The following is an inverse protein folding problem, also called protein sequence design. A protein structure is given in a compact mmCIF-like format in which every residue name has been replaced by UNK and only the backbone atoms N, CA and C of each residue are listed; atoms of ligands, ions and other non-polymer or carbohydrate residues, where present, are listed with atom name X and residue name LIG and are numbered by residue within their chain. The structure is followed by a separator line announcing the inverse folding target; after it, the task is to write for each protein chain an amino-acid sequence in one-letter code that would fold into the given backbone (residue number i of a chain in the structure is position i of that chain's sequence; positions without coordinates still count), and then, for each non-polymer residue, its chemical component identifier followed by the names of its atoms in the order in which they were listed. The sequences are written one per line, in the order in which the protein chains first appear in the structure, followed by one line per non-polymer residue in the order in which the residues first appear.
data_IF_985622765913
#
_entry.id   IF_985622765913
#
_cell.length_a   1.000
_cell.length_b   1.000
_cell.length_c   1.000
_cell.angle_alpha   90.00
_cell.angle_beta   90.00
_cell.angle_gamma   90.00
#
_symmetry.space_group_name_H-M   'P 1'
#
loop_
_entity.id
_entity.type
_entity.pdbx_description
1 polymer ?
#
# COMPACT_ATOMS: atom_id res chain seq x y z
N UNK A 1 -13.63 19.40 8.43
CA UNK A 1 -12.61 18.79 7.79
C UNK A 1 -12.46 17.87 7.58
N UNK A 2 -12.51 16.93 6.33
CA UNK A 2 -12.78 15.65 5.63
C UNK A 2 -10.90 14.98 6.22
N UNK A 3 -11.57 14.27 7.43
CA UNK A 3 -10.31 13.60 8.36
C UNK A 3 -9.47 12.30 6.77
N UNK A 4 -8.12 13.00 6.40
CA UNK A 4 -7.39 12.21 5.22
C UNK A 4 -6.97 11.08 5.70
N UNK A 5 -8.00 10.07 5.00
CA UNK A 5 -7.50 8.69 5.43
C UNK A 5 -6.18 7.99 5.72
N UNK A 6 -6.16 7.51 6.93
CA UNK A 6 -4.94 6.86 7.44
C UNK A 6 -4.31 5.97 6.57
N UNK A 7 -2.93 6.05 5.73
CA UNK A 7 -1.86 5.16 5.04
C UNK A 7 -1.04 4.24 5.85
N UNK A 8 -1.42 3.11 5.42
CA UNK A 8 -0.93 1.95 5.89
C UNK A 8 0.11 0.76 4.69
N UNK A 9 1.43 1.10 4.78
CA UNK A 9 2.43 0.82 3.83
C UNK A 9 2.96 -0.21 4.08
N UNK A 10 3.01 -1.29 2.82
CA UNK A 10 3.56 -2.46 2.68
C UNK A 10 4.54 -2.70 1.69
N UNK A 11 5.86 -3.05 2.73
CA UNK A 11 6.99 -3.38 2.34
C UNK A 11 7.38 -4.36 2.51
N UNK A 12 8.26 -4.62 1.75
CA UNK A 12 9.22 -6.33 1.14
C UNK A 12 10.20 -5.81 -0.14
N UNK A 13 10.99 -7.09 0.36
CA UNK A 13 11.94 -7.44 -0.97
C UNK A 13 10.83 -7.89 -2.11
N UNK A 14 11.99 -7.49 -3.36
CA UNK A 14 10.96 -7.69 -4.85
C UNK A 14 10.78 -9.25 -4.83
N UNK A 15 9.69 -9.81 -5.25
CA UNK A 15 9.07 -11.32 -5.57
C UNK A 15 8.88 -11.58 -3.82
N UNK A 16 8.56 -11.17 -3.13
CA UNK A 16 8.31 -11.71 -1.58
C UNK A 16 6.62 -11.72 -1.37
N UNK A 17 5.73 -11.09 -2.78
CA UNK A 17 4.69 -11.56 -2.57
C UNK A 17 3.81 -10.62 -1.82
N UNK A 18 3.75 -9.27 -1.70
CA UNK A 18 3.16 -8.47 -0.98
C UNK A 18 1.46 -8.12 -2.08
N UNK A 19 2.02 -7.99 -3.23
CA UNK A 19 0.14 -7.96 -4.11
C UNK A 19 -0.50 -9.32 -3.57
N UNK A 20 -0.12 -10.49 -3.88
CA UNK A 20 -0.63 -11.61 -3.21
C UNK A 20 -1.30 -12.07 -1.96
N UNK A 21 -0.55 -11.47 -0.83
CA UNK A 21 -0.85 -10.97 0.32
C UNK A 21 -2.24 -10.09 0.61
N UNK A 22 -1.80 -8.83 0.02
CA UNK A 22 -2.63 -7.73 -0.15
C UNK A 22 -4.58 -8.34 -0.77
N UNK A 23 -4.08 -9.26 -1.82
CA UNK A 23 -5.14 -9.79 -2.50
C UNK A 23 -6.35 -10.67 -1.29
N UNK A 24 -5.27 -11.18 -0.40
CA UNK A 24 -5.85 -12.11 0.95
C UNK A 24 -6.48 -11.02 1.66
N UNK A 25 -6.06 -9.80 2.19
CA UNK A 25 -6.17 -8.80 3.18
C UNK A 25 -7.27 -8.34 2.71
N UNK A 26 -7.33 -7.46 1.72
CA UNK A 26 -8.15 -6.40 1.12
C UNK A 26 -10.02 -6.78 1.33
N UNK A 27 -10.20 -8.47 0.60
CA UNK A 27 -11.76 -8.86 1.13
C UNK A 27 -11.95 -8.73 3.19
N UNK A 28 -10.75 -9.69 3.61
CA UNK A 28 -11.41 -9.53 5.43
C UNK A 28 -11.25 -8.19 5.78
N UNK A 29 -10.79 -6.93 5.42
CA UNK A 29 -11.13 -5.54 5.80
C UNK A 29 -12.23 -5.26 5.44
N UNK A 30 -12.44 -5.71 4.33
CA UNK A 30 -13.95 -5.34 3.58
C UNK A 30 -15.02 -5.82 4.18
N UNK A 31 -15.08 -7.03 4.73
CA UNK A 31 -16.15 -7.50 5.71
C UNK A 31 -16.00 -7.22 7.00
N UNK A 32 -15.37 -6.46 7.54
CA UNK A 32 -15.60 -5.15 8.70
C UNK A 32 -15.77 -4.30 8.44
N UNK A 33 -16.60 -3.30 7.31
CA UNK A 33 -17.20 -2.74 7.00
C UNK A 33 -16.39 -1.54 6.27
N UNK A 34 -15.14 -1.66 6.10
CA UNK A 34 -14.06 -0.66 5.84
C UNK A 34 -14.06 -0.28 3.63
N UNK A 35 -13.96 0.94 3.91
CA UNK A 35 -13.66 1.17 2.62
C UNK A 35 -12.08 1.39 2.25
N UNK A 36 -11.80 0.50 0.97
CA UNK A 36 -10.24 0.34 1.14
C UNK A 36 -9.87 1.10 -0.16
N UNK A 37 -9.15 2.01 0.29
CA UNK A 37 -8.63 2.61 -1.13
C UNK A 37 -6.76 1.95 -1.22
N UNK A 38 -6.08 1.80 -2.46
CA UNK A 38 -4.98 1.36 -3.00
C UNK A 38 -3.88 2.23 -3.04
N UNK A 39 -2.75 2.35 -3.06
CA UNK A 39 -1.97 2.96 -3.67
C UNK A 39 -0.76 2.28 -4.09
N UNK A 40 -0.18 1.78 -5.15
CA UNK A 40 0.84 1.41 -5.70
C UNK A 40 1.82 2.20 -6.35
N UNK A 41 2.72 1.64 -5.90
CA UNK A 41 4.40 2.66 -5.90
C UNK A 41 5.14 1.86 -6.65
N UNK A 42 5.22 1.98 -7.83
CA UNK A 42 6.47 1.10 -8.84
C UNK A 42 7.56 1.64 -8.93
N UNK A 43 8.89 1.27 -8.48
CA UNK A 43 10.37 1.75 -8.24
C UNK A 43 10.91 1.75 -10.27
N UNK A 44 10.33 1.53 -10.99
CA UNK A 44 10.68 1.56 -12.10
C UNK A 44 9.77 2.54 -13.20
N UNK A 45 9.78 3.57 -14.03
CA UNK A 45 9.28 4.20 -15.15
C UNK A 45 8.58 3.39 -16.33
N UNK A 46 7.70 2.19 -15.58
CA UNK A 46 6.62 1.76 -16.39
C UNK A 46 5.72 1.90 -17.15
N UNK A 47 5.18 2.26 -18.03
CA UNK A 47 3.72 2.89 -18.21
C UNK A 47 2.74 1.88 -17.86
N UNK A 48 1.51 2.70 -16.75
CA UNK A 48 0.50 2.33 -16.36
C UNK A 48 -0.47 2.23 -17.65
N UNK A 49 -0.71 2.85 -18.83
CA UNK A 49 -1.46 2.96 -19.56
C UNK A 49 -0.68 2.07 -20.82
N UNK A 50 -1.58 1.51 -21.75
CA UNK A 50 -0.90 0.55 -23.19
C UNK A 50 -0.67 1.33 -23.89
N UNK A 51 0.65 1.28 -24.62
CA UNK A 51 1.32 2.20 -25.24
C UNK A 51 0.44 1.82 -26.87
N UNK A 52 -0.01 3.27 -27.78
CA UNK A 52 -0.30 3.24 -29.22
C UNK A 52 -1.61 3.01 -28.79
N UNK A 53 -2.43 2.92 -27.73
CA UNK A 53 -4.05 3.38 -27.93
C UNK A 53 -4.56 4.75 -27.23
N UNK A 54 -5.79 4.97 -27.24
CA UNK A 54 -6.03 6.15 -27.67
C UNK A 54 -5.66 7.51 -26.03
N UNK A 55 -6.19 6.59 -24.92
CA UNK A 55 -5.47 7.85 -23.78
C UNK A 55 -4.09 7.88 -23.44
N UNK A 56 -3.24 6.72 -24.04
CA UNK A 56 -1.86 6.79 -24.27
C UNK A 56 -1.40 8.25 -25.46
N UNK A 57 -1.90 7.93 -26.32
CA UNK A 57 -1.85 8.96 -27.55
C UNK A 57 -1.86 10.37 -26.79
N UNK A 58 -3.18 10.54 -26.89
CA UNK A 58 -3.64 11.82 -25.98
C UNK A 58 -2.50 12.28 -25.15
N UNK A 59 -2.05 11.58 -23.59
CA UNK A 59 -1.00 11.91 -22.91
C UNK A 59 0.13 11.94 -23.73
N UNK A 60 0.65 11.64 -24.48
CA UNK A 60 1.80 11.94 -25.16
C UNK A 60 1.32 13.12 -26.43
N UNK A 61 0.24 13.43 -26.62
CA UNK A 61 -0.04 14.90 -27.10
C UNK A 61 0.34 15.88 -26.38
N UNK A 62 0.35 15.82 -25.12
CA UNK A 62 0.76 16.80 -24.89
C UNK A 62 -0.52 16.97 -23.20
N UNK A 63 -1.69 15.98 -23.21
CA UNK A 63 -2.71 16.15 -22.41
C UNK A 63 -2.09 15.92 -20.66
N UNK A 64 -2.18 16.85 -19.95
CA UNK A 64 -1.13 16.90 -18.76
C UNK A 64 -2.91 15.99 -17.58
N UNK A 65 -3.74 15.61 -18.02
CA UNK A 65 -4.54 14.80 -17.48
C UNK A 65 -5.29 14.13 -18.44
N UNK A 66 -5.67 12.76 -18.70
CA UNK A 66 -6.40 11.61 -19.60
C UNK A 66 -7.92 11.33 -18.54
N UNK A 67 -8.73 11.58 -18.59
CA UNK A 67 -9.71 10.75 -18.08
C UNK A 67 -10.49 10.05 -19.10
N UNK A 68 -10.31 8.76 -18.93
CA UNK A 68 -11.07 7.68 -19.57
C UNK A 68 -12.54 7.27 -18.77
N UNK A 69 -13.37 6.49 -19.32
CA UNK A 69 -14.66 6.45 -18.37
C UNK A 69 -15.61 5.52 -18.96
N UNK A 70 -16.11 4.28 -18.54
CA UNK A 70 -16.68 3.57 -19.11
C UNK A 70 -17.97 2.51 -17.96
N UNK A 71 -18.76 1.54 -18.24
CA UNK A 71 -19.99 1.06 -17.42
C UNK A 71 -19.37 0.42 -15.80
N UNK A 72 -17.91 0.00 -16.01
CA UNK A 72 -16.97 -1.21 -15.02
C UNK A 72 -16.20 -0.14 -14.24
N UNK A 73 -15.78 1.16 -14.68
CA UNK A 73 -14.96 1.87 -14.10
C UNK A 73 -14.32 2.71 -15.06
N UNK A 74 -13.66 4.54 -13.79
CA UNK A 74 -13.09 5.03 -14.43
C UNK A 74 -11.49 5.26 -14.32
N UNK A 75 -10.74 5.37 -14.93
CA UNK A 75 -8.87 5.80 -15.30
C UNK A 75 -9.05 7.36 -15.14
N UNK A 76 -8.00 7.29 -14.61
CA UNK A 76 -7.24 8.49 -14.78
C UNK A 76 -5.90 8.37 -14.86
N UNK A 77 -5.31 9.13 -16.19
CA UNK A 77 -4.00 9.20 -15.89
C UNK A 77 -3.39 10.49 -15.99
N UNK A 78 -2.64 10.77 -14.82
CA UNK A 78 -2.07 12.42 -14.72
C UNK A 78 -0.66 12.20 -15.22
N UNK A 79 -0.02 13.11 -15.63
CA UNK A 79 1.32 13.05 -15.89
C UNK A 79 2.11 14.10 -14.94
N UNK A 80 3.15 13.52 -14.24
CA UNK A 80 3.45 14.21 -13.06
C UNK A 80 5.37 14.51 -13.68
N UNK A 81 5.62 15.20 -12.91
CA UNK A 81 7.37 16.39 -12.95
C UNK A 81 8.14 15.83 -12.33
N UNK A 82 7.39 14.92 -11.23
CA UNK A 82 8.53 14.87 -10.57
C UNK A 82 8.15 13.47 -8.99
N UNK A 83 8.78 13.01 -8.17
CA UNK A 83 8.22 12.14 -7.47
C UNK A 83 6.88 12.60 -6.84
N UNK A 84 6.01 11.82 -6.25
CA UNK A 84 4.87 11.86 -5.43
C UNK A 84 5.08 11.28 -4.12
N UNK A 85 4.46 12.67 -3.20
CA UNK A 85 4.26 12.06 -1.67
C UNK A 85 2.77 11.39 -1.43
N UNK A 86 2.69 10.37 -1.14
CA UNK A 86 1.99 9.18 -0.74
C UNK A 86 0.77 10.35 -0.21
N UNK A 87 1.21 11.56 0.77
CA UNK A 87 -0.57 12.13 1.23
C UNK A 87 -0.47 13.07 0.07
N UNK A 88 -0.13 13.61 -0.52
CA UNK A 88 -0.98 14.38 -1.48
C UNK A 88 -1.44 13.04 -2.48
N UNK A 89 -1.12 11.83 -3.32
CA UNK A 89 -1.94 11.17 -3.83
C UNK A 89 -3.47 10.88 -3.63
N UNK A 90 -3.04 10.69 -1.53
CA UNK A 90 -4.26 10.18 -1.15
C UNK A 90 -5.30 11.25 -0.90
N UNK A 91 -4.87 12.74 -0.70
CA UNK A 91 -5.82 13.61 -0.77
C UNK A 91 -6.49 14.08 -1.84
N UNK A 92 -6.00 13.97 -2.99
CA UNK A 92 -6.29 14.36 -4.39
C UNK A 92 -7.20 12.45 -5.07
N UNK A 93 -7.18 11.28 -4.71
CA UNK A 93 -7.47 10.32 -5.23
C UNK A 93 -8.16 9.75 -4.67
N UNK A 94 -8.44 9.62 -2.97
CA UNK A 94 -8.58 8.34 -1.90
C UNK A 94 -9.26 9.01 -0.96
N UNK A 95 -9.88 10.33 -1.24
CA UNK A 95 -10.71 10.88 -0.06
C UNK A 95 -11.97 9.93 0.30
N UNK A 96 -12.39 9.21 -0.70
CA UNK A 96 -13.75 8.40 -0.27
C UNK A 96 -13.31 7.08 0.46
N UNK A 97 -12.55 6.66 0.95
CA UNK A 97 -12.15 5.57 1.19
C UNK A 97 -11.66 5.83 3.59
N UNK A 98 -12.13 4.91 3.57
CA UNK A 98 -11.23 4.63 5.44
C UNK A 98 -9.95 4.47 5.88
N UNK A 99 -9.30 3.25 4.60
CA UNK A 99 -8.05 3.27 5.25
C UNK A 99 -7.37 3.06 3.85
N UNK A 100 -5.81 3.33 3.55
CA UNK A 100 -5.07 3.17 2.22
C UNK A 100 -4.13 2.02 2.71
N UNK A 101 -4.06 1.39 1.65
CA UNK A 101 -3.08 0.05 1.77
C UNK A 101 -2.04 0.73 0.31
N UNK A 102 -0.96 1.12 1.17
CA UNK A 102 0.07 1.56 -0.08
C UNK A 102 1.38 0.66 -0.37
N UNK A 103 1.53 -0.25 -1.69
CA UNK A 103 1.88 -1.29 -1.78
C UNK A 103 3.85 -0.28 -2.24
N UNK A 104 4.49 -0.52 -1.24
CA UNK A 104 5.41 0.21 -1.62
C UNK A 104 6.03 1.58 -1.01
N UNK A 105 6.26 3.00 -1.15
CA UNK A 105 6.61 4.09 -0.14
C UNK A 105 7.82 3.56 1.27
N UNK A 106 8.75 2.86 0.20
CA UNK A 106 9.63 2.25 1.43
C UNK A 106 10.41 3.52 2.81
N UNK A 107 10.66 4.31 1.79
CA UNK A 107 10.88 5.64 2.71
C UNK A 107 10.22 6.42 3.03
N UNK A 108 8.87 6.23 2.95
CA UNK A 108 7.66 7.34 3.86
C UNK A 108 7.88 7.09 5.42
N UNK A 109 7.54 8.37 6.14
CA UNK A 109 7.46 8.23 7.82
C UNK A 109 5.91 7.39 7.79
N UNK A 110 4.97 6.84 6.97
CA UNK A 110 3.61 6.36 7.14
C UNK A 110 4.24 5.14 7.89
N UNK A 111 3.13 4.56 9.23
CA UNK A 111 3.39 3.27 8.99
C UNK A 111 2.95 2.42 8.62
N UNK A 112 4.21 1.08 8.73
CA UNK A 112 4.16 -0.17 7.92
C UNK A 112 4.40 -1.64 8.62
N UNK A 113 3.49 -2.30 7.37
CA UNK A 113 4.13 -3.78 7.47
C UNK A 113 5.04 -4.43 6.51
N UNK A 114 5.72 -5.08 7.36
CA UNK A 114 6.96 -5.77 6.60
C UNK A 114 6.30 -7.00 6.26
N UNK A 115 6.64 -7.20 4.87
CA UNK A 115 6.42 -9.19 4.51
C UNK A 115 7.68 -9.63 4.13
N UNK A 116 7.58 -11.09 4.62
CA UNK A 116 9.03 -11.37 4.59
C UNK A 116 8.77 -12.69 4.07
N UNK A 117 9.73 -13.49 2.88
CA UNK A 117 9.35 -14.92 2.44
C UNK A 117 10.97 -15.20 3.05
N UNK A 118 11.19 -16.38 3.53
CA UNK A 118 12.53 -17.24 3.47
C UNK A 118 13.41 -17.23 2.24
N UNK A 119 12.65 -17.25 1.41
CA UNK A 119 12.77 -17.76 0.13
C UNK A 119 13.72 -16.30 -0.99
N UNK A 120 12.99 -14.97 -0.26
CA UNK A 120 13.99 -13.87 -0.75
C UNK A 120 14.45 -13.14 0.30
N UNK A 121 14.97 -14.06 0.97
CA UNK A 121 15.87 -13.58 2.32
C UNK A 121 17.08 -14.66 2.43
N UNK A 122 17.21 -15.03 1.03
CA UNK A 122 18.33 -16.45 1.54
C UNK A 122 19.46 -15.98 0.87
N UNK A 123 20.04 -14.78 0.34
CA UNK A 123 21.51 -14.43 -0.04
C UNK A 123 22.21 -14.34 1.43
N UNK A 124 22.32 -15.72 2.19
CA UNK A 124 22.85 -15.97 3.26
C UNK A 124 24.69 -15.20 3.31
N UNK A 125 24.49 -14.06 1.96
CA UNK A 125 25.71 -13.26 2.23
C UNK A 125 25.08 -11.97 3.09
N UNK A 126 23.90 -11.42 2.80
CA UNK A 126 23.45 -10.30 3.55
C UNK A 126 23.45 -10.08 4.92
N UNK A 127 24.39 -9.20 5.20
CA UNK A 127 24.60 -9.07 6.93
C UNK A 127 23.40 -8.10 7.82
N UNK A 128 22.55 -7.91 6.66
CA UNK A 128 21.26 -7.27 7.26
C UNK A 128 19.91 -7.68 7.31
N UNK A 129 19.89 -9.50 7.65
CA UNK A 129 18.69 -9.89 8.72
C UNK A 129 17.57 -8.51 8.98
N UNK A 130 17.85 -7.76 8.93
CA UNK A 130 17.19 -6.56 10.01
C UNK A 130 16.10 -5.88 9.26
N UNK A 131 14.99 -5.61 9.99
CA UNK A 131 14.05 -5.18 9.48
C UNK A 131 14.03 -3.89 8.25
N UNK A 132 13.50 -3.61 7.45
CA UNK A 132 13.97 -2.62 6.34
C UNK A 132 13.47 -0.86 6.81
N UNK A 133 12.02 -1.12 7.42
CA UNK A 133 11.20 -0.64 8.55
C UNK A 133 12.28 0.38 9.67
N UNK A 134 11.96 1.32 10.03
CA UNK A 134 12.38 1.87 11.26
C UNK A 134 11.86 1.24 12.26
N UNK A 135 11.96 1.25 13.88
CA UNK A 135 11.32 0.42 14.55
C UNK A 135 10.12 0.79 15.09
N UNK A 136 9.91 2.66 14.74
CA UNK A 136 8.90 3.70 15.23
C UNK A 136 8.16 3.22 13.91
N UNK A 137 8.18 3.15 12.48
CA UNK A 137 7.13 3.12 11.25
C UNK A 137 6.95 1.86 11.77
N UNK A 138 7.01 0.58 12.15
CA UNK A 138 6.59 -1.00 11.92
C UNK A 138 5.70 -1.06 12.94
N UNK A 139 4.95 -1.68 12.11
CA UNK A 139 3.13 -2.04 12.89
C UNK A 139 2.99 -3.50 13.05
N UNK A 140 3.77 -4.25 12.29
CA UNK A 140 3.88 -5.39 11.95
C UNK A 140 4.71 -6.34 11.20
N UNK A 141 4.98 -7.39 11.88
CA UNK A 141 5.78 -8.35 10.51
C UNK A 141 4.92 -9.35 9.87
N UNK A 142 4.77 -9.59 8.43
CA UNK A 142 3.84 -10.90 8.27
C UNK A 142 5.10 -11.67 7.87
N UNK A 143 5.22 -13.20 7.96
CA UNK A 143 6.24 -13.89 7.66
C UNK A 143 6.08 -15.27 7.59
N UNK A 144 6.71 -16.09 6.30
CA UNK A 144 7.01 -17.58 6.84
C UNK A 144 8.04 -18.48 7.56
N UNK A 145 8.68 -17.20 8.72
CA UNK A 145 9.58 -17.88 9.07
C UNK A 145 9.98 -17.17 10.48
N UNK A 146 10.88 -17.87 10.95
CA UNK A 146 10.69 -16.57 12.53
C UNK A 146 11.35 -15.70 12.76
N UNK A 147 10.89 -14.28 12.94
CA UNK A 147 11.22 -12.98 12.87
C UNK A 147 11.18 -12.41 14.53
N UNK A 148 12.19 -11.94 14.45
CA UNK A 148 13.10 -11.45 16.20
C UNK A 148 12.34 -9.91 15.86
N UNK A 149 11.17 -9.50 16.58
CA UNK A 149 10.44 -8.39 16.45
C UNK A 149 9.85 -8.08 17.26
N UNK A 150 10.06 -6.58 17.99
CA UNK A 150 9.00 -5.56 18.90
C UNK A 150 7.76 -5.78 18.82
N UNK A 151 6.77 -5.99 17.82
CA UNK A 151 5.79 -5.76 17.11
C UNK A 151 5.10 -7.02 16.80
N UNK A 152 4.07 -7.41 16.68
CA UNK A 152 2.94 -8.56 16.34
C UNK A 152 3.78 -8.92 14.82
N UNK A 153 3.72 -10.16 14.75
CA UNK A 153 4.62 -11.03 13.51
C UNK A 153 3.45 -12.21 13.24
N UNK A 154 2.87 -11.97 12.15
CA UNK A 154 1.58 -12.95 11.56
C UNK A 154 1.93 -13.78 10.63
N UNK A 155 1.11 -14.86 10.45
CA UNK A 155 1.59 -15.99 9.36
C UNK A 155 1.61 -15.38 8.13
N UNK A 156 2.30 -15.67 6.60
CA UNK A 156 1.56 -15.36 5.51
C UNK A 156 -0.06 -15.83 5.16
N UNK A 157 -0.69 -16.65 5.66
CA UNK A 157 -1.71 -17.37 5.46
C UNK A 157 -2.73 -16.46 6.50
N UNK A 158 -2.42 -15.60 7.36
CA UNK A 158 -3.07 -15.58 8.55
C UNK A 158 -3.57 -13.71 8.02
N UNK A 159 -4.16 -13.79 6.88
CA UNK A 159 -4.83 -12.06 6.23
C UNK A 159 -5.66 -12.10 7.19
N UNK A 160 -6.37 -12.98 7.96
CA UNK A 160 -7.76 -12.60 9.02
C UNK A 160 -7.52 -11.87 10.91
N UNK A 161 -5.80 -12.38 11.00
CA UNK A 161 -5.67 -11.86 12.10
C UNK A 161 -5.11 -10.62 11.54
N UNK A 162 -4.28 -10.19 10.53
CA UNK A 162 -3.54 -8.87 9.64
C UNK A 162 -5.08 -8.26 9.99
N UNK A 163 -5.94 -8.28 10.02
CA UNK A 163 -7.11 -7.67 8.94
C UNK A 163 -8.10 -6.94 10.81
N UNK A 164 -7.83 -7.95 11.48
CA UNK A 164 -8.55 -7.56 12.75
C UNK A 164 -7.44 -6.53 13.37
N UNK A 165 -6.21 -6.57 13.07
CA UNK A 165 -5.06 -6.22 13.79
C UNK A 165 -4.95 -4.67 13.41
N UNK A 166 -5.44 -4.54 12.36
CA UNK A 166 -5.15 -3.03 11.36
C UNK A 166 -7.01 -2.69 11.66
N UNK A 167 -7.88 -3.25 11.40
CA UNK A 167 -9.45 -2.71 12.13
C UNK A 167 -9.14 -2.02 13.52
N UNK A 168 -8.45 -2.86 14.87
CA UNK A 168 -8.22 -2.13 16.10
C UNK A 168 -7.39 -1.12 16.07
N UNK A 169 -6.06 -1.15 15.51
CA UNK A 169 -5.18 0.24 15.17
C UNK A 169 -6.07 1.35 14.48
N UNK A 170 -6.83 0.91 13.07
CA UNK A 170 -7.92 2.21 12.54
C UNK A 170 -8.79 2.81 13.32
N UNK A 171 -9.14 2.14 14.36
CA UNK A 171 -10.38 2.69 15.04
C UNK A 171 -9.60 3.30 16.45
N UNK A 172 -8.35 3.40 16.84
CA UNK A 172 -7.25 4.04 17.81
C UNK A 172 -6.80 5.08 17.73
N UNK A 173 -6.74 4.83 15.69
CA UNK A 173 -6.17 6.09 15.48
C UNK A 173 -7.13 7.44 14.88
N UNK A 174 -8.01 7.11 14.81
CA UNK A 174 -9.43 8.14 15.16
C UNK A 174 -9.23 9.15 16.07
N UNK A 175 -9.46 10.68 15.59
CA UNK A 175 -9.89 11.08 16.54
C UNK A 175 -11.12 10.88 17.29
N UNK A 176 -11.41 10.73 18.64
CA UNK A 176 -12.57 10.45 19.18
C UNK A 176 -13.82 11.52 18.93
N UNK A 177 -14.95 11.23 18.09
CA UNK A 177 -15.93 11.38 17.52
C UNK A 177 -16.41 12.73 18.24
N UNK A 178 -16.38 13.98 17.64
CA UNK A 178 -17.07 15.60 18.39
C UNK A 178 -18.45 14.77 18.32
N UNK A 179 -19.11 14.65 19.80
CA UNK A 179 -20.74 14.80 19.99
C UNK A 179 -21.29 16.07 19.41
#
# INVERSE_FOLDING_TARGET
MSVCPPIVCFVARSGTGKTTFLEKLIPRLKAHGLRIGVLKHHAHATAFDVPGKDSYRLARAGADTVVGSCALQVAVFHQIAGPTDPDELVQRYLTDVDLVLAEGFSYSRHPKIEVRRAAASADDADPDRRLRSSPDDLLAVVSDHPVAAAVPVFDLEDAAGVAEFLVRWWQSARPPATR
#
